data_IF_677512531182
#
_entry.id   IF_677512531182
#
_cell.length_a   1.000
_cell.length_b   1.000
_cell.length_c   1.000
_cell.angle_alpha   90.00
_cell.angle_beta   90.00
_cell.angle_gamma   90.00
#
_symmetry.space_group_name_H-M   'P 1'
#
loop_
_entity.id
_entity.type
_entity.pdbx_description
1 polymer ?
#
# COMPACT_ATOMS: atom_id res chain seq x y z
N UNK A 1 21.60 -12.80 14.97
CA UNK A 1 20.84 -12.78 13.64
C UNK A 1 21.00 -11.70 12.85
N UNK A 2 21.38 -11.34 11.79
CA UNK A 2 20.94 -10.05 10.72
C UNK A 2 19.94 -10.33 9.96
N UNK A 3 18.69 -9.90 10.51
CA UNK A 3 17.02 -9.86 10.05
C UNK A 3 17.38 -8.61 8.83
N UNK A 4 17.83 -7.58 8.93
CA UNK A 4 17.84 -6.14 8.80
C UNK A 4 18.14 -6.65 6.96
N UNK A 5 19.11 -7.32 6.20
CA UNK A 5 19.54 -7.99 4.97
C UNK A 5 18.46 -8.70 4.64
N UNK A 6 17.48 -9.37 5.47
CA UNK A 6 16.62 -10.28 4.65
C UNK A 6 15.12 -9.48 4.68
N UNK A 7 14.87 -8.59 4.80
CA UNK A 7 14.22 -7.51 4.51
C UNK A 7 13.86 -6.65 3.28
N UNK A 8 13.42 -6.10 3.16
CA UNK A 8 13.48 -5.13 1.44
C UNK A 8 12.02 -3.83 1.82
N UNK A 9 12.48 -2.32 1.40
CA UNK A 9 11.22 -1.29 1.58
C UNK A 9 11.15 -1.72 0.25
N UNK A 10 10.32 -1.29 0.50
CA UNK A 10 9.10 -0.49 -0.75
C UNK A 10 8.46 0.43 -0.47
N UNK A 11 8.59 1.34 -1.91
CA UNK A 11 7.42 2.73 -1.72
C UNK A 11 6.05 2.47 -1.77
N UNK A 12 5.41 3.41 -1.21
CA UNK A 12 3.43 3.23 -1.59
C UNK A 12 3.34 4.09 -1.66
N UNK A 13 2.27 4.44 -2.80
CA UNK A 13 1.36 5.52 -3.24
C UNK A 13 0.05 5.21 -3.07
N UNK A 14 -0.74 6.31 -2.50
CA UNK A 14 -1.92 6.32 -2.81
C UNK A 14 -2.45 7.94 -3.65
N UNK A 15 -3.28 6.91 -4.80
CA UNK A 15 -3.89 8.85 -5.17
C UNK A 15 -5.54 8.65 -4.86
N UNK A 16 -5.89 9.19 -4.80
CA UNK A 16 -7.54 10.14 -4.31
C UNK A 16 -7.77 10.60 -4.68
N UNK A 17 -8.99 10.88 -5.61
CA UNK A 17 -10.01 11.98 -6.23
C UNK A 17 -11.13 11.99 -6.22
N UNK A 18 -11.62 12.86 -7.02
CA UNK A 18 -13.28 13.57 -6.92
C UNK A 18 -14.03 13.45 -8.13
N UNK A 19 -15.23 12.82 -8.20
CA UNK A 19 -15.20 13.18 -9.80
C UNK A 19 -16.82 13.16 -9.40
N UNK A 20 -17.48 14.21 -10.05
CA UNK A 20 -18.78 14.88 -10.01
C UNK A 20 -19.79 13.52 -10.57
N UNK A 21 -19.07 13.11 -12.05
CA UNK A 21 -20.06 12.31 -12.61
C UNK A 21 -20.25 10.92 -11.66
N UNK A 22 -19.87 10.34 -10.67
CA UNK A 22 -19.81 8.92 -9.55
C UNK A 22 -19.80 8.21 -10.74
N UNK A 23 -18.84 7.88 -11.62
CA UNK A 23 -19.31 6.93 -12.71
C UNK A 23 -19.27 5.84 -12.33
N UNK A 24 -18.04 5.16 -10.96
CA UNK A 24 -17.75 4.29 -9.84
C UNK A 24 -18.68 3.68 -9.28
N UNK A 25 -20.38 4.33 -9.58
CA UNK A 25 -21.45 4.10 -8.14
C UNK A 25 -21.51 2.52 -8.18
N UNK A 26 -21.95 1.91 -9.01
CA UNK A 26 -21.87 0.39 -8.98
C UNK A 26 -20.45 -1.00 -8.92
N UNK A 27 -19.60 0.10 -8.34
CA UNK A 27 -18.09 -0.79 -8.50
C UNK A 27 -18.04 -0.98 -6.97
N UNK A 28 -17.78 -1.90 -6.46
CA UNK A 28 -16.84 -1.99 -5.01
C UNK A 28 -15.19 -2.25 -5.43
N UNK A 29 -14.41 -2.61 -4.53
CA UNK A 29 -13.32 -2.68 -4.68
C UNK A 29 -13.07 -3.46 -6.11
N UNK A 30 -11.89 -2.82 -6.93
CA UNK A 30 -11.69 -3.55 -8.45
C UNK A 30 -9.84 -3.52 -8.10
N UNK A 31 -9.42 -4.98 -8.77
CA UNK A 31 -7.89 -5.01 -8.27
C UNK A 31 -7.36 -5.35 -9.97
N UNK A 32 -6.65 -4.85 -10.35
CA UNK A 32 -5.81 -4.95 -11.66
C UNK A 32 -4.81 -4.84 -11.99
N UNK A 33 -4.14 -5.49 -13.00
CA UNK A 33 -3.11 -5.39 -13.24
C UNK A 33 -2.25 -4.11 -13.84
N UNK A 34 -3.22 -3.23 -14.34
CA UNK A 34 -2.86 -2.26 -14.64
C UNK A 34 -1.99 -1.62 -13.61
N UNK A 35 -1.35 0.07 -14.60
CA UNK A 35 -0.93 0.35 -13.62
C UNK A 35 -1.39 1.06 -12.17
N UNK A 36 -2.75 1.52 -11.90
CA UNK A 36 -3.69 1.62 -11.02
C UNK A 36 -3.87 0.64 -9.94
N UNK A 37 -3.30 -0.57 -10.56
CA UNK A 37 -3.45 -1.57 -9.24
C UNK A 37 -5.27 -1.80 -8.87
N UNK A 38 -4.95 -1.30 -7.88
CA UNK A 38 -6.57 -1.14 -7.15
C UNK A 38 -7.46 0.36 -7.06
N UNK A 39 -8.26 -0.05 -7.36
CA UNK A 39 -9.04 1.20 -7.49
C UNK A 39 -10.63 1.17 -6.13
N UNK A 40 -10.80 1.70 -5.12
CA UNK A 40 -11.39 1.80 -4.37
C UNK A 40 -12.58 2.58 -4.27
N UNK A 41 -13.73 2.46 -3.91
CA UNK A 41 -14.56 3.80 -3.54
C UNK A 41 -14.92 3.86 -2.04
N UNK A 42 -14.56 5.29 -1.53
CA UNK A 42 -14.40 5.86 -0.43
C UNK A 42 -15.89 6.26 -0.08
N UNK A 43 -15.88 6.91 -0.67
CA UNK A 43 -17.91 7.92 -0.07
C UNK A 43 -18.32 8.06 -1.77
N UNK A 44 -19.28 7.32 -2.00
CA UNK A 44 -20.32 7.89 -3.05
C UNK A 44 -20.75 8.94 -3.63
N UNK A 45 -21.18 9.87 -1.91
CA UNK A 45 -21.83 10.83 -2.02
C UNK A 45 -21.46 12.10 -2.66
N UNK A 46 -20.02 12.43 -2.19
CA UNK A 46 -19.07 13.15 -2.68
C UNK A 46 -18.41 13.33 -3.82
N UNK A 47 -18.21 11.70 -3.97
CA UNK A 47 -17.67 11.33 -5.43
C UNK A 47 -16.41 10.85 -5.12
N UNK A 48 -15.70 10.71 -4.16
CA UNK A 48 -14.42 10.24 -3.50
C UNK A 48 -13.86 9.06 -3.98
N UNK A 49 -12.79 8.73 -4.22
CA UNK A 49 -12.42 7.43 -4.47
C UNK A 49 -10.64 7.27 -4.27
N UNK A 50 -10.49 6.35 -4.10
CA UNK A 50 -9.24 5.96 -4.30
C UNK A 50 -8.85 5.59 -5.68
N UNK A 51 -8.12 6.07 -6.36
CA UNK A 51 -8.05 5.80 -7.63
C UNK A 51 -6.98 4.73 -8.45
N UNK A 52 -5.99 4.95 -7.34
CA UNK A 52 -4.98 4.39 -7.77
C UNK A 52 -3.98 4.18 -6.21
N UNK A 53 -3.60 2.37 -6.00
CA UNK A 53 -2.59 2.39 -5.00
C UNK A 53 -1.68 1.18 -5.09
N UNK A 54 -0.67 1.92 -5.11
CA UNK A 54 0.61 1.27 -5.36
C UNK A 54 1.54 0.74 -4.82
N UNK A 55 2.42 -0.24 -5.21
CA UNK A 55 3.86 -0.04 -4.09
C UNK A 55 4.82 -0.64 -5.23
N UNK A 56 5.99 -0.60 -4.81
CA UNK A 56 7.29 -1.05 -5.22
C UNK A 56 7.60 -0.57 -6.91
N UNK A 57 7.31 -1.59 -7.93
CA UNK A 57 7.49 -1.35 -9.27
C UNK A 57 6.51 0.00 -9.70
N UNK A 58 5.04 -0.63 -9.54
CA UNK A 58 4.12 0.00 -10.11
C UNK A 58 4.49 1.48 -9.49
N UNK A 59 4.45 1.85 -8.00
CA UNK A 59 4.45 2.75 -7.11
C UNK A 59 5.62 3.72 -8.09
N UNK A 60 6.80 3.31 -8.48
CA UNK A 60 7.40 3.79 -9.09
C UNK A 60 7.01 4.51 -10.65
N UNK A 61 6.80 3.59 -11.27
CA UNK A 61 6.33 3.75 -12.58
C UNK A 61 5.30 5.18 -12.47
N UNK A 62 4.47 5.25 -11.41
CA UNK A 62 3.15 6.65 -11.09
C UNK A 62 3.91 7.61 -10.69
N UNK A 63 4.91 7.08 -9.74
CA UNK A 63 5.90 8.44 -9.31
C UNK A 63 6.32 9.18 -10.66
N UNK A 64 6.88 8.43 -11.71
CA UNK A 64 7.32 9.13 -13.35
C UNK A 64 6.30 9.76 -14.03
N UNK A 65 5.36 9.23 -13.87
CA UNK A 65 4.47 10.39 -14.56
C UNK A 65 3.43 11.32 -13.56
N UNK A 66 4.07 11.44 -12.36
CA UNK A 66 3.78 12.65 -11.62
C UNK A 66 4.95 13.29 -11.86
N UNK A 67 6.38 13.31 -11.86
CA UNK A 67 6.80 14.22 -12.16
C UNK A 67 7.13 14.51 -13.28
N UNK A 68 6.52 13.57 -14.41
CA UNK A 68 6.59 14.05 -15.89
C UNK A 68 5.67 15.17 -16.08
N UNK A 69 4.51 15.24 -14.81
CA UNK A 69 2.98 16.06 -15.19
C UNK A 69 1.81 15.21 -16.18
N UNK A 70 2.07 14.17 -16.59
CA UNK A 70 1.30 12.77 -17.11
C UNK A 70 0.32 12.19 -16.18
N UNK A 71 0.53 11.91 -14.96
CA UNK A 71 -0.32 11.20 -14.10
C UNK A 71 -1.78 11.59 -14.51
N UNK A 72 -2.46 12.01 -14.85
CA UNK A 72 -4.33 12.22 -15.10
C UNK A 72 -4.59 11.27 -16.55
N UNK A 73 -3.42 11.38 -17.53
CA UNK A 73 -3.67 10.69 -18.71
C UNK A 73 -3.38 9.07 -18.61
N UNK A 74 -2.41 9.00 -17.75
CA UNK A 74 -1.94 7.07 -17.53
C UNK A 74 -3.06 7.23 -16.66
N UNK A 75 -3.65 7.43 -15.58
CA UNK A 75 -5.07 7.13 -14.70
C UNK A 75 -6.13 6.86 -15.64
N UNK A 76 -6.16 7.87 -16.42
CA UNK A 76 -7.41 7.82 -17.56
C UNK A 76 -6.97 6.53 -18.53
N UNK A 77 -5.91 6.43 -19.15
CA UNK A 77 -5.73 5.38 -20.17
C UNK A 77 -6.43 4.10 -19.73
N UNK A 78 -5.42 3.62 -18.20
CA UNK A 78 -5.88 2.72 -17.57
C UNK A 78 -7.54 2.26 -16.69
N UNK A 79 -7.87 3.80 -16.82
CA UNK A 79 -9.44 3.29 -16.29
C UNK A 79 -10.08 2.95 -17.98
N UNK A 80 -10.11 3.76 -18.36
CA UNK A 80 -11.06 3.52 -19.87
C UNK A 80 -10.60 2.00 -20.68
N UNK A 81 -9.14 1.60 -20.14
CA UNK A 81 -9.62 -0.12 -20.07
C UNK A 81 -9.54 -0.94 -19.55
N UNK A 82 -10.07 -0.72 -18.29
CA UNK A 82 -10.59 -1.53 -17.19
C UNK A 82 -12.07 -1.20 -17.82
N UNK A 83 -12.84 -0.01 -17.80
CA UNK A 83 -14.14 0.37 -17.48
C UNK A 83 -14.57 0.84 -18.80
N UNK A 84 -14.54 0.37 -20.43
CA UNK A 84 -14.59 0.59 -21.68
C UNK A 84 -15.95 1.36 -21.97
N UNK A 85 -16.99 0.89 -21.35
CA UNK A 85 -18.27 1.22 -21.30
C UNK A 85 -18.59 2.33 -20.50
N UNK A 86 -17.81 2.70 -19.03
CA UNK A 86 -18.05 4.06 -18.63
C UNK A 86 -17.84 5.15 -19.30
N UNK A 87 -18.49 6.33 -18.48
CA UNK A 87 -18.29 7.75 -18.79
C UNK A 87 -17.31 8.63 -18.17
N UNK A 88 -15.77 8.04 -18.00
CA UNK A 88 -15.05 8.74 -17.06
C UNK A 88 -14.85 9.74 -17.14
N UNK A 89 -14.75 10.75 -16.86
CA UNK A 89 -14.03 12.12 -16.82
C UNK A 89 -12.74 12.00 -16.92
N UNK A 90 -12.10 12.89 -17.61
CA UNK A 90 -10.54 12.75 -17.90
C UNK A 90 -10.19 13.55 -16.78
N UNK A 91 -11.06 14.61 -16.28
CA UNK A 91 -9.55 15.36 -15.46
C UNK A 91 -11.09 15.53 -13.79
N UNK A 92 -10.56 14.68 -12.86
CA UNK A 92 -11.74 15.03 -11.78
C UNK A 92 -11.17 16.50 -10.95
N UNK A 93 -12.53 16.93 -10.42
CA UNK A 93 -12.68 18.28 -9.83
C UNK A 93 -11.57 18.28 -8.40
N UNK A 94 -10.97 17.22 -8.27
CA UNK A 94 -9.84 17.27 -6.90
C UNK A 94 -8.70 15.69 -7.34
N UNK A 95 -7.57 16.23 -6.99
CA UNK A 95 -6.73 14.89 -6.97
C UNK A 95 -5.75 15.05 -5.58
N UNK A 96 -4.95 13.90 -5.22
CA UNK A 96 -4.37 14.32 -3.40
C UNK A 96 -3.23 13.01 -3.77
N UNK A 97 -2.26 13.13 -3.99
CA UNK A 97 -1.39 12.00 -3.89
C UNK A 97 -0.78 11.93 -2.57
N UNK A 98 -0.56 10.69 -1.86
CA UNK A 98 0.17 10.18 -0.65
C UNK A 98 0.96 9.40 -0.96
N UNK A 99 2.22 10.18 -1.00
CA UNK A 99 3.83 9.10 -1.09
C UNK A 99 4.25 8.52 0.33
N UNK A 100 4.95 7.70 0.51
CA UNK A 100 5.95 7.24 1.24
C UNK A 100 7.07 5.97 0.70
N UNK A 101 8.13 6.67 0.96
CA UNK A 101 9.00 6.15 0.35
C UNK A 101 9.55 4.89 0.97
N UNK A 102 9.34 4.38 2.08
CA UNK A 102 9.38 3.42 2.71
C UNK A 102 7.78 3.07 3.42
N UNK A 103 7.03 2.99 2.35
CA UNK A 103 5.94 2.47 2.50
C UNK A 103 5.11 0.94 3.45
N UNK A 104 5.79 0.24 2.61
CA UNK A 104 5.81 -1.47 3.16
C UNK A 104 7.25 -2.31 3.33
N UNK A 105 7.06 -3.10 3.92
CA UNK A 105 8.02 -3.85 4.21
C UNK A 105 7.94 -5.17 3.92
N UNK A 106 8.85 -6.21 3.29
CA UNK A 106 8.41 -7.82 2.96
C UNK A 106 10.08 -8.27 3.35
N UNK A 107 9.51 -9.28 3.55
CA UNK A 107 10.69 -10.57 3.97
C UNK A 107 11.54 -10.73 2.47
N UNK A 108 12.48 -11.01 1.99
CA UNK A 108 13.63 -11.67 0.93
C UNK A 108 12.43 -12.81 0.45
N UNK A 109 12.72 -13.22 -0.47
CA UNK A 109 12.65 -14.87 -1.23
C UNK A 109 13.66 -15.53 -0.05
N UNK A 110 13.09 -16.70 0.42
CA UNK A 110 13.85 -17.96 1.15
C UNK A 110 14.09 -17.27 2.70
N UNK A 111 13.72 -16.25 3.21
CA UNK A 111 13.63 -15.52 4.47
C UNK A 111 12.91 -16.72 5.21
N UNK A 112 13.31 -16.85 6.46
CA UNK A 112 12.39 -17.77 7.72
C UNK A 112 11.80 -16.82 8.63
N UNK A 113 10.98 -16.33 7.80
CA UNK A 113 10.16 -15.00 8.63
C UNK A 113 9.75 -15.88 10.10
N UNK A 114 9.35 -16.69 10.36
CA UNK A 114 8.63 -16.69 11.51
C UNK A 114 10.13 -17.11 12.43
N UNK A 115 11.04 -17.23 12.12
CA UNK A 115 11.85 -17.39 12.95
C UNK A 115 12.22 -15.91 13.21
N UNK A 116 12.73 -15.28 12.36
CA UNK A 116 13.32 -13.76 12.28
C UNK A 116 12.42 -13.21 12.94
N UNK A 117 11.08 -12.98 12.80
CA UNK A 117 9.92 -12.33 13.52
C UNK A 117 9.99 -12.65 14.82
N UNK A 118 9.73 -13.99 15.27
CA UNK A 118 10.68 -14.19 16.86
C UNK A 118 11.36 -12.85 17.22
N UNK A 119 12.57 -13.71 16.89
CA UNK A 119 13.74 -13.40 16.88
C UNK A 119 13.79 -11.59 17.44
N UNK A 120 13.05 -10.82 16.26
CA UNK A 120 12.81 -9.23 15.99
C UNK A 120 11.82 -8.90 17.61
N UNK A 121 11.37 -10.02 18.26
CA UNK A 121 10.26 -9.56 19.22
C UNK A 121 11.08 -8.77 20.33
N UNK A 122 12.19 -9.74 20.36
CA UNK A 122 13.29 -9.30 21.31
C UNK A 122 14.80 -9.98 21.33
N UNK A 123 15.26 -8.55 20.34
CA UNK A 123 16.69 -9.07 19.56
C UNK A 123 17.57 -8.94 20.89
N UNK A 124 17.38 -8.78 21.74
CA UNK A 124 18.96 -8.54 23.04
C UNK A 124 18.34 -9.45 24.27
N UNK A 125 19.51 -10.01 24.38
CA UNK A 125 19.44 -11.00 25.80
C UNK A 125 20.10 -10.19 26.92
N UNK A 126 20.60 -8.99 26.56
CA UNK A 126 21.11 -8.12 27.87
C UNK A 126 20.23 -7.00 27.85
N UNK A 127 19.81 -6.53 26.92
CA UNK A 127 18.51 -5.22 27.31
C UNK A 127 16.98 -5.45 27.11
N UNK A 128 16.33 -4.83 27.89
CA UNK A 128 15.22 -5.20 27.85
C UNK A 128 14.68 -4.19 26.59
N UNK A 129 14.70 -4.46 25.29
CA UNK A 129 14.52 -3.55 24.13
C UNK A 129 13.69 -4.65 23.53
N UNK A 130 12.80 -4.29 22.99
CA UNK A 130 11.39 -5.17 22.28
C UNK A 130 10.80 -4.30 20.77
N UNK A 131 10.85 -4.75 19.97
CA UNK A 131 10.68 -4.67 18.53
C UNK A 131 9.17 -4.93 18.20
N UNK A 132 8.36 -3.73 18.21
CA UNK A 132 7.01 -4.31 17.60
C UNK A 132 6.23 -3.64 16.51
N UNK A 133 5.44 -4.43 15.32
CA UNK A 133 4.93 -3.67 14.21
C UNK A 133 4.78 -4.88 13.08
N UNK A 134 4.00 -3.88 11.83
CA UNK A 134 4.01 -5.11 10.70
C UNK A 134 5.51 -5.29 10.15
N UNK A 135 6.46 -4.07 10.18
CA UNK A 135 7.70 -4.62 9.55
C UNK A 135 8.49 -6.02 9.53
N UNK A 136 8.28 -6.34 10.99
CA UNK A 136 9.07 -7.82 11.21
C UNK A 136 7.86 -8.42 11.72
N UNK A 137 6.62 -8.76 11.85
CA UNK A 137 5.58 -9.48 11.51
C UNK A 137 5.87 -10.65 10.42
N UNK A 138 5.45 -11.67 10.78
CA UNK A 138 4.68 -12.95 9.65
C UNK A 138 4.40 -12.33 8.54
N UNK A 139 2.86 -11.36 9.42
CA UNK A 139 2.01 -10.89 8.27
C UNK A 139 2.13 -9.22 8.09
N UNK A 140 3.55 -9.21 6.85
CA UNK A 140 3.73 -7.73 6.85
C UNK A 140 2.63 -7.01 6.18
N UNK A 141 2.97 -5.97 6.55
CA UNK A 141 2.06 -4.50 4.97
C UNK A 141 0.60 -4.81 5.86
N UNK A 142 0.16 -5.51 6.92
CA UNK A 142 -1.20 -5.44 7.67
C UNK A 142 -1.42 -5.24 8.69
N UNK A 143 -2.37 -4.40 9.25
CA UNK A 143 -2.37 -3.89 10.29
C UNK A 143 -2.80 -5.08 11.83
N UNK A 144 -3.41 -6.23 11.04
CA UNK A 144 -3.61 -7.41 11.79
C UNK A 144 -2.38 -8.15 12.25
N UNK A 145 -0.85 -7.61 11.16
CA UNK A 145 0.16 -7.84 11.35
C UNK A 145 0.80 -7.21 12.54
N UNK A 146 0.56 -6.50 12.77
CA UNK A 146 0.88 -5.37 13.32
C UNK A 146 0.58 -5.79 14.89
N UNK A 147 -1.07 -5.99 14.82
CA UNK A 147 -1.55 -6.50 16.12
C UNK A 147 -1.14 -7.71 16.81
N UNK A 148 -0.99 -8.93 16.42
CA UNK A 148 -0.62 -9.73 16.50
C UNK A 148 0.80 -9.84 16.74
N UNK A 149 1.73 -8.84 16.38
CA UNK A 149 3.40 -8.96 16.48
C UNK A 149 3.38 -8.08 17.87
N UNK A 150 1.95 -7.21 17.98
CA UNK A 150 1.97 -6.13 19.60
C UNK A 150 1.27 -7.56 20.71
N UNK A 151 0.75 -8.16 20.36
CA UNK A 151 0.42 -9.02 21.67
C UNK A 151 1.35 -10.00 21.96
N UNK A 152 2.17 -10.18 21.03
CA UNK A 152 3.06 -11.51 21.14
C UNK A 152 4.27 -10.81 22.21
N UNK A 153 4.56 -9.32 22.03
CA UNK A 153 5.45 -9.00 22.25
C UNK A 153 5.54 -8.51 24.22
N UNK A 154 4.18 -8.16 24.05
CA UNK A 154 3.27 -7.56 25.12
C UNK A 154 3.70 -9.05 26.71
N UNK A 155 3.37 -9.95 25.48
CA UNK A 155 3.34 -11.44 26.70
C UNK A 155 5.26 -11.56 26.88
N UNK A 156 6.22 -10.64 26.70
CA UNK A 156 7.39 -10.75 26.76
C UNK A 156 8.09 -9.54 27.94
N UNK A 157 7.41 -8.79 27.89
CA UNK A 157 7.43 -7.45 28.92
C UNK A 157 7.27 -7.95 30.53
N UNK A 158 6.36 -8.83 30.67
CA UNK A 158 5.80 -9.48 31.65
C UNK A 158 7.07 -10.25 33.20
#
# INVERSE_FOLDING_TARGET
LDVMSHVTSQPLLRTYVIYDSKWFKNYGKVVTDSLVKYIIPIDYSIGLIMISYTDGEYCRKMMKHIEEGTQLEAIYESLKEIFPDDKIEKRPKYLRNEYWETGAVYWNRGADSEKMSKFMMKPSKSHNLFICGDSFSENQAWTDGAIYNAREVSKLIN
#
